data_IF_662117047507
#
_entry.id   IF_662117047507
#
_cell.length_a   1.000
_cell.length_b   1.000
_cell.length_c   1.000
_cell.angle_alpha   90.00
_cell.angle_beta   90.00
_cell.angle_gamma   90.00
#
_symmetry.space_group_name_H-M   'P 1'
#
loop_
_entity.id
_entity.type
_entity.pdbx_description
1 polymer ?
#
# COMPACT_ATOMS: atom_id res chain seq x y z
N UNK A 1 -10.14 11.46 1.58
CA UNK A 1 -8.90 11.74 2.53
C UNK A 1 -8.89 11.12 4.06
N UNK A 2 -10.27 11.80 4.77
CA UNK A 2 -10.43 11.76 5.92
C UNK A 2 -10.83 10.91 6.82
N UNK A 3 -11.60 9.37 5.65
CA UNK A 3 -12.47 8.24 6.48
C UNK A 3 -11.50 7.24 6.43
N UNK A 4 -10.15 7.14 6.66
CA UNK A 4 -9.08 5.78 6.64
C UNK A 4 -8.73 6.11 8.43
N UNK A 5 -9.31 5.54 9.44
CA UNK A 5 -8.43 5.31 10.13
C UNK A 5 -7.40 4.56 10.88
N UNK A 6 -7.36 3.82 9.91
CA UNK A 6 -6.17 2.25 10.51
C UNK A 6 -6.54 1.74 9.20
N UNK A 7 -4.95 0.96 8.94
CA UNK A 7 -4.62 0.06 7.97
C UNK A 7 -4.15 -1.27 8.00
N UNK A 8 -4.91 -2.30 7.65
CA UNK A 8 -4.30 -3.85 7.83
C UNK A 8 -3.58 -3.95 6.91
N UNK A 9 -2.08 -4.91 6.88
CA UNK A 9 -1.76 -5.38 5.68
C UNK A 9 -2.56 -6.78 5.68
N UNK A 10 -2.81 -6.97 4.71
CA UNK A 10 -2.91 -8.22 4.74
C UNK A 10 -3.32 -8.88 3.06
N UNK A 11 -2.50 -10.09 2.67
CA UNK A 11 -2.25 -10.26 1.58
C UNK A 11 -3.47 -11.58 1.32
N UNK A 12 -4.05 -11.79 -0.13
CA UNK A 12 -5.07 -12.93 -0.16
C UNK A 12 -4.52 -13.09 -1.65
N UNK A 13 -4.82 -13.98 -2.63
CA UNK A 13 -5.06 -14.83 -3.77
C UNK A 13 -6.27 -15.07 -3.74
N UNK A 14 -6.61 -14.87 -5.32
CA UNK A 14 -7.87 -15.44 -6.36
C UNK A 14 -7.62 -16.77 -7.18
N UNK A 15 -7.62 -17.91 -7.13
CA UNK A 15 -7.08 -18.59 -7.63
C UNK A 15 -8.51 -19.59 -8.01
N UNK A 16 -9.43 -18.79 -8.89
CA UNK A 16 -11.30 -19.56 -8.99
C UNK A 16 -10.58 -20.99 -9.85
N UNK A 17 -12.08 -21.66 -10.23
CA UNK A 17 -12.03 -23.01 -11.41
C UNK A 17 -13.48 -22.71 -11.74
N UNK A 18 -13.86 -23.21 -13.13
CA UNK A 18 -15.57 -23.02 -13.18
C UNK A 18 -16.80 -24.09 -12.16
N UNK A 19 -15.78 -24.61 -10.76
CA UNK A 19 -16.17 -25.77 -9.85
C UNK A 19 -16.72 -25.01 -8.47
N UNK A 20 -16.21 -23.63 -8.46
CA UNK A 20 -16.15 -23.42 -7.34
C UNK A 20 -17.08 -22.06 -6.95
N UNK A 21 -17.48 -21.17 -6.28
CA UNK A 21 -17.89 -20.26 -5.69
C UNK A 21 -16.77 -19.27 -4.93
N UNK A 22 -16.71 -18.14 -4.86
CA UNK A 22 -15.42 -17.28 -4.45
C UNK A 22 -14.46 -17.33 -2.96
N UNK A 23 -15.21 -18.00 -2.01
CA UNK A 23 -15.01 -18.93 -0.86
C UNK A 23 -14.89 -20.30 -1.03
N UNK A 24 -15.61 -20.86 -1.78
CA UNK A 24 -15.48 -22.70 -1.71
C UNK A 24 -16.29 -23.49 -1.28
N UNK A 25 -17.20 -22.37 -0.41
CA UNK A 25 -18.01 -22.93 0.38
C UNK A 25 -17.27 -23.13 1.68
N UNK A 26 -17.45 -24.25 2.21
CA UNK A 26 -17.12 -25.17 3.38
C UNK A 26 -15.31 -26.14 3.00
N UNK A 27 -14.85 -26.25 2.00
CA UNK A 27 -13.78 -26.63 1.48
C UNK A 27 -12.57 -26.16 2.32
N UNK A 28 -11.93 -26.61 2.98
CA UNK A 28 -10.84 -26.03 3.35
C UNK A 28 -10.38 -25.45 2.52
N UNK A 29 -9.34 -24.38 3.73
CA UNK A 29 -8.79 -23.18 3.21
C UNK A 29 -7.47 -23.42 2.20
N UNK A 30 -6.85 -24.39 2.11
CA UNK A 30 -6.47 -24.81 0.86
C UNK A 30 -6.80 -24.76 -0.78
N UNK A 31 -8.07 -25.65 -0.34
CA UNK A 31 -8.65 -25.77 -1.62
C UNK A 31 -9.72 -24.50 -1.86
N UNK A 32 -9.48 -23.44 -1.39
CA UNK A 32 -10.60 -22.13 -1.37
C UNK A 32 -10.42 -21.90 -2.44
N UNK A 33 -10.82 -21.16 -3.58
CA UNK A 33 -10.52 -20.32 -5.02
C UNK A 33 -9.62 -18.71 -4.21
N UNK A 34 -10.22 -18.26 -3.23
CA UNK A 34 -10.11 -16.91 -2.28
C UNK A 34 -9.56 -17.14 -0.90
N UNK A 35 -8.06 -17.04 -1.34
CA UNK A 35 -7.39 -17.92 0.30
C UNK A 35 -6.45 -16.71 0.71
N UNK A 36 -6.33 -16.37 2.19
CA UNK A 36 -5.36 -15.76 3.04
C UNK A 36 -3.71 -16.43 2.74
N UNK A 37 -3.35 -15.10 2.17
CA UNK A 37 -1.69 -15.69 2.11
C UNK A 37 -0.85 -14.71 3.12
N UNK A 38 0.33 -15.09 3.25
CA UNK A 38 1.42 -14.36 3.84
C UNK A 38 2.12 -12.98 2.95
N UNK A 39 2.42 -12.13 3.67
CA UNK A 39 2.06 -10.79 2.61
C UNK A 39 3.71 -11.20 1.82
N UNK A 40 3.41 -10.76 0.26
CA UNK A 40 3.80 -11.12 -0.64
C UNK A 40 3.84 -12.07 -1.36
N UNK A 41 2.98 -13.20 -0.57
CA UNK A 41 2.98 -14.05 -1.70
C UNK A 41 1.67 -14.63 -2.41
N UNK A 42 0.73 -13.41 -2.14
CA UNK A 42 -0.57 -13.32 -2.56
C UNK A 42 -0.55 -12.66 -3.91
N UNK A 43 -1.41 -11.61 -4.04
CA UNK A 43 -1.76 -10.86 -5.24
C UNK A 43 -2.41 -8.96 -5.05
N UNK A 44 -2.53 -8.68 -3.75
CA UNK A 44 -2.24 -7.32 -3.92
C UNK A 44 -1.44 -6.11 -4.04
N UNK A 45 -1.81 -5.35 -4.95
CA UNK A 45 -0.63 -4.50 -4.98
C UNK A 45 -0.42 -3.75 -4.15
N UNK A 46 0.60 -3.75 -3.57
CA UNK A 46 0.64 -3.33 -2.19
C UNK A 46 1.57 -1.65 -2.44
N UNK A 47 2.47 -1.66 -3.44
CA UNK A 47 3.21 -0.90 -4.11
C UNK A 47 2.43 0.21 -4.36
N UNK A 48 0.87 0.03 -5.03
CA UNK A 48 0.08 0.83 -5.80
C UNK A 48 -0.88 1.22 -3.70
N UNK A 49 -0.85 0.70 -2.93
CA UNK A 49 -1.98 0.55 -1.64
C UNK A 49 -1.02 1.58 -1.44
N UNK A 50 0.54 1.46 -0.62
CA UNK A 50 1.24 2.56 -0.16
C UNK A 50 1.18 3.51 -0.47
N UNK A 51 1.63 3.84 -2.10
CA UNK A 51 1.77 4.79 -2.60
C UNK A 51 0.47 5.99 -2.55
N UNK A 52 -1.21 5.44 -2.52
CA UNK A 52 -2.05 6.29 -2.30
C UNK A 52 -2.47 6.68 -1.22
N UNK A 53 -1.74 5.75 0.32
CA UNK A 53 -2.27 6.44 1.35
C UNK A 53 -0.73 6.97 1.91
N UNK A 54 0.19 7.13 0.97
CA UNK A 54 1.13 8.49 1.32
C UNK A 54 0.67 9.19 0.69
N UNK A 55 0.12 9.73 -0.82
CA UNK A 55 -0.51 10.55 -1.58
C UNK A 55 -1.47 11.25 -0.63
N UNK A 56 -2.34 10.45 0.02
CA UNK A 56 -3.75 10.66 0.93
C UNK A 56 -3.25 11.03 2.21
N UNK A 57 -2.09 11.29 2.65
CA UNK A 57 -1.74 11.86 4.02
C UNK A 57 -1.59 11.32 4.96
N UNK A 58 -2.33 9.69 4.99
CA UNK A 58 -2.62 8.77 6.07
C UNK A 58 -0.78 8.67 6.82
N UNK A 59 -1.43 9.13 8.55
CA UNK A 59 -0.28 8.77 9.28
C UNK A 59 -0.17 7.91 10.41
N UNK A 60 -1.63 6.98 10.11
CA UNK A 60 -1.56 5.37 10.78
C UNK A 60 -0.62 4.83 10.40
N UNK A 61 -0.69 3.86 11.77
CA UNK A 61 -0.07 2.47 12.05
C UNK A 61 -0.40 1.49 10.65
N UNK A 62 0.41 0.67 9.65
CA UNK A 62 0.41 -0.51 8.69
C UNK A 62 0.47 -1.45 9.53
N UNK A 63 -0.92 -1.74 10.27
CA UNK A 63 -0.55 -3.40 11.12
C UNK A 63 -0.44 -4.50 10.31
N UNK A 64 0.45 -5.45 10.49
CA UNK A 64 0.36 -6.79 10.05
C UNK A 64 -0.35 -7.63 9.89
N UNK A 65 -1.69 -7.78 9.43
CA UNK A 65 -3.01 -8.58 9.61
C UNK A 65 -2.39 -10.44 8.76
N UNK A 66 -1.38 -10.89 9.54
CA UNK A 66 -1.19 -12.20 9.01
C UNK A 66 -2.50 -13.67 9.19
N UNK A 67 -2.39 -13.97 8.06
CA UNK A 67 -3.33 -15.53 7.99
C UNK A 67 -2.39 -16.13 6.88
N UNK A 68 -2.31 -17.17 6.86
CA UNK A 68 -1.81 -17.90 5.55
C UNK A 68 -2.46 -19.88 5.75
N UNK A 69 -2.52 -20.11 5.58
CA UNK A 69 -3.05 -21.28 5.29
C UNK A 69 -1.89 -22.66 4.66
N UNK A 70 -0.65 -22.11 4.42
CA UNK A 70 0.59 -22.93 4.19
C UNK A 70 1.50 -22.28 5.39
N UNK A 71 1.72 -21.32 5.35
CA UNK A 71 3.31 -20.78 6.02
C UNK A 71 3.47 -20.64 7.41
N UNK A 72 4.00 -20.93 8.22
CA UNK A 72 4.04 -20.66 9.84
C UNK A 72 3.72 -19.24 10.22
N UNK A 73 3.14 -19.31 11.40
CA UNK A 73 3.33 -17.96 11.75
C UNK A 73 4.49 -17.01 12.12
N UNK A 74 5.35 -17.79 12.83
CA UNK A 74 7.02 -17.08 13.00
C UNK A 74 7.39 -16.62 11.67
N UNK A 75 7.49 -17.52 10.63
CA UNK A 75 8.11 -16.57 9.40
C UNK A 75 7.10 -16.10 8.82
N UNK A 76 5.94 -15.90 8.97
CA UNK A 76 4.76 -14.89 8.27
C UNK A 76 5.07 -13.42 9.02
N UNK A 77 5.26 -13.64 10.45
CA UNK A 77 5.58 -12.48 11.32
C UNK A 77 6.76 -11.47 10.88
N UNK A 78 8.04 -12.44 10.96
CA UNK A 78 9.15 -12.08 10.94
C UNK A 78 9.29 -11.30 9.16
N UNK A 79 8.35 -12.16 8.25
CA UNK A 79 8.89 -11.70 6.93
C UNK A 79 7.83 -10.93 6.59
N UNK A 80 6.87 -10.94 7.01
CA UNK A 80 5.74 -9.99 7.12
C UNK A 80 6.11 -8.37 7.72
N UNK A 81 6.86 -8.39 9.09
CA UNK A 81 7.35 -7.15 9.31
C UNK A 81 8.29 -6.57 8.46
N UNK A 82 9.25 -7.18 7.76
CA UNK A 82 10.01 -6.80 7.09
C UNK A 82 9.72 -5.93 5.59
N UNK A 83 8.97 -6.77 5.56
CA UNK A 83 7.70 -6.45 4.17
C UNK A 83 6.72 -5.04 3.97
N UNK A 84 6.56 -4.53 5.33
CA UNK A 84 5.51 -3.30 5.59
C UNK A 84 6.58 -2.14 5.64
N UNK A 85 7.51 -2.62 6.33
CA UNK A 85 9.20 -1.46 6.56
C UNK A 85 9.45 -1.47 5.10
N UNK A 86 9.67 -2.01 4.43
CA UNK A 86 10.35 -2.05 3.36
C UNK A 86 9.43 -1.21 2.20
N UNK A 87 8.19 -1.59 2.21
CA UNK A 87 6.84 -0.61 1.49
C UNK A 87 6.78 0.81 2.38
N UNK A 88 6.81 1.17 3.69
CA UNK A 88 7.09 2.43 3.95
C UNK A 88 7.66 3.52 2.88
N UNK A 89 7.17 4.56 2.87
CA UNK A 89 7.90 5.44 1.59
C UNK A 89 8.13 6.84 2.79
N UNK A 90 9.30 7.05 2.89
CA UNK A 90 9.79 8.21 3.16
C UNK A 90 9.58 9.65 2.07
N UNK A 91 8.59 10.49 2.77
CA UNK A 91 8.17 11.21 1.83
C UNK A 91 9.21 12.05 1.78
N UNK A 92 9.41 13.18 0.39
CA UNK A 92 10.38 14.39 0.14
C UNK A 92 9.68 15.01 1.27
N UNK A 93 10.71 16.11 1.63
CA UNK A 93 10.79 17.58 2.03
C UNK A 93 10.27 18.68 1.53
N UNK A 94 10.41 18.80 0.01
CA UNK A 94 9.91 19.61 -0.93
C UNK A 94 9.33 18.99 -1.96
N UNK A 95 8.29 19.91 -2.47
CA UNK A 95 7.62 19.37 -3.67
C UNK A 95 8.59 19.46 -4.95
N UNK A 96 8.19 18.39 -5.87
CA UNK A 96 8.84 17.47 -7.09
C UNK A 96 9.25 18.65 -7.94
N UNK A 97 8.20 19.62 -8.13
CA UNK A 97 8.48 20.70 -9.38
C UNK A 97 9.24 21.93 -8.58
N UNK A 98 9.24 21.86 -7.32
CA UNK A 98 10.37 22.97 -7.00
C UNK A 98 12.33 22.48 -6.85
N UNK A 99 12.23 21.80 -7.71
CA UNK A 99 13.11 21.06 -8.10
C UNK A 99 14.61 22.19 -8.33
N UNK A 100 14.33 23.50 -8.93
CA UNK A 100 14.80 24.39 -9.44
C UNK A 100 15.27 25.27 -7.81
N UNK A 101 14.55 25.13 -7.24
CA UNK A 101 15.06 26.06 -5.38
C UNK A 101 15.48 27.15 -5.65
N UNK A 102 14.51 28.13 -6.46
CA UNK A 102 14.97 29.56 -6.47
C UNK A 102 13.77 30.13 -6.19
N UNK A 103 13.91 31.06 -5.33
CA UNK A 103 12.77 31.87 -4.40
C UNK A 103 12.04 32.87 -6.30
N UNK A 104 11.12 32.65 -6.16
CA UNK A 104 9.93 33.10 -6.70
C UNK A 104 9.80 34.76 -6.40
N UNK A 105 10.98 35.47 -7.49
CA UNK A 105 10.48 36.73 -7.69
C UNK A 105 9.71 37.47 -8.23
N UNK A 106 8.79 37.72 -7.21
CA UNK A 106 7.38 38.23 -7.84
C UNK A 106 7.57 39.36 -8.28
N UNK A 107 8.31 40.50 -8.05
CA UNK A 107 8.70 41.61 -9.36
C UNK A 107 8.92 41.09 -10.84
N UNK A 108 10.03 39.99 -10.60
CA UNK A 108 10.71 39.45 -12.24
C UNK A 108 9.52 38.78 -12.51
N UNK A 109 8.21 38.03 -11.79
CA UNK A 109 7.50 37.28 -12.73
C UNK A 109 6.37 38.07 -13.27
N UNK A 110 6.20 39.30 -12.48
CA UNK A 110 5.11 40.42 -13.21
C UNK A 110 5.70 41.39 -14.03
N UNK A 111 7.10 40.94 -14.12
CA UNK A 111 7.60 42.20 -15.33
C UNK A 111 7.33 40.90 -16.71
N UNK A 112 7.83 40.00 -16.22
CA UNK A 112 7.71 39.04 -17.53
C UNK A 112 6.16 38.55 -18.29
N UNK A 113 5.22 38.60 -17.33
CA UNK A 113 3.64 38.56 -17.57
C UNK A 113 3.08 40.01 -17.98
N UNK A 114 3.67 41.12 -18.02
CA UNK A 114 3.79 42.69 -18.45
C UNK A 114 2.39 43.34 -17.46
N UNK A 115 2.06 42.59 -16.09
CA UNK A 115 1.92 43.24 -15.13
C UNK A 115 2.59 44.48 -14.19
N UNK A 116 2.01 45.54 -14.33
CA UNK A 116 2.65 47.02 -13.65
C UNK A 116 2.07 46.71 -12.09
#
# INVERSE_FOLDING_TARGET
KDRIRMFHVKDAEFNPTGRQGVYSGYQPWVDRAGRFRSLGDGQVDFVSVFSKLTAAGFNGWAVVEWECCLKHPEDGAREGAAFVRDHIIRVTERAFDDFAGGESDAVANRQMLGIR
#
